data_IF_702050647929
#
_entry.id   IF_702050647929
#
_cell.length_a   1.000
_cell.length_b   1.000
_cell.length_c   1.000
_cell.angle_alpha   90.00
_cell.angle_beta   90.00
_cell.angle_gamma   90.00
#
_symmetry.space_group_name_H-M   'P 1'
#
loop_
_entity.id
_entity.type
_entity.pdbx_description
1 polymer ?
#
# COMPACT_ATOMS: atom_id res chain seq x y z
N UNK A 1 -17.33 3.87 -12.83
CA UNK A 1 -16.24 3.09 -12.04
C UNK A 1 -15.04 3.13 -13.18
N UNK A 2 -13.73 3.48 -13.31
CA UNK A 2 -13.11 3.77 -14.10
C UNK A 2 -12.33 2.51 -14.57
N UNK A 3 -11.99 2.31 -16.13
CA UNK A 3 -11.34 1.23 -16.47
C UNK A 3 -9.91 1.27 -15.37
N UNK A 4 -9.61 -0.19 -15.60
CA UNK A 4 -8.24 -0.38 -14.83
C UNK A 4 -7.02 0.16 -15.42
N UNK A 5 -7.25 0.23 -16.40
CA UNK A 5 -5.87 0.44 -17.68
C UNK A 5 -5.71 2.14 -17.31
N UNK A 6 -6.79 2.81 -16.99
CA UNK A 6 -6.43 4.23 -16.82
C UNK A 6 -6.56 4.62 -15.27
N UNK A 7 -6.87 3.53 -14.31
CA UNK A 7 -6.24 3.82 -13.28
C UNK A 7 -5.35 4.14 -12.75
N UNK A 8 -4.90 5.30 -12.00
CA UNK A 8 -3.51 6.09 -11.37
C UNK A 8 -3.38 4.45 -10.13
N UNK A 9 -1.72 4.82 -9.41
CA UNK A 9 -1.47 3.47 -8.65
C UNK A 9 -2.70 3.24 -6.82
N UNK A 10 -3.18 4.66 -6.86
CA UNK A 10 -3.88 5.17 -5.65
C UNK A 10 -5.36 4.50 -6.01
N UNK A 11 -5.68 4.81 -6.95
CA UNK A 11 -7.29 4.43 -7.71
C UNK A 11 -7.16 3.30 -7.62
N UNK A 12 -6.50 2.18 -8.49
CA UNK A 12 -6.24 1.03 -8.28
C UNK A 12 -6.12 0.25 -7.25
N UNK A 13 -5.30 0.80 -6.32
CA UNK A 13 -4.65 0.04 -4.86
C UNK A 13 -6.06 0.37 -4.07
N UNK A 14 -6.74 1.22 -4.33
CA UNK A 14 -8.52 1.76 -3.90
C UNK A 14 -9.00 0.79 -4.09
N UNK A 15 -9.57 0.54 -5.14
CA UNK A 15 -10.19 -0.45 -5.88
C UNK A 15 -10.46 -1.72 -5.70
N UNK A 16 -8.76 -2.14 -5.11
CA UNK A 16 -8.23 -4.04 -5.16
C UNK A 16 -8.84 -3.63 -3.26
N UNK A 17 -8.22 -2.79 -2.95
CA UNK A 17 -8.65 -3.10 -1.05
C UNK A 17 -10.11 -3.07 -0.78
N UNK A 18 -10.70 -1.73 -1.40
CA UNK A 18 -12.06 -2.39 -1.17
C UNK A 18 -13.01 -3.11 -1.62
N UNK A 19 -12.81 -3.71 -2.51
CA UNK A 19 -13.19 -5.04 -3.53
C UNK A 19 -12.74 -6.07 -2.32
N UNK A 20 -11.48 -5.99 -1.82
CA UNK A 20 -11.07 -7.22 -0.94
C UNK A 20 -11.69 -6.91 0.53
N UNK A 21 -12.03 -6.02 1.04
CA UNK A 21 -12.43 -5.25 1.94
C UNK A 21 -14.56 -6.14 1.91
N UNK A 22 -14.76 -5.55 1.29
CA UNK A 22 -16.02 -6.74 0.69
C UNK A 22 -16.30 -8.02 0.51
N UNK A 23 -14.91 -8.67 0.73
CA UNK A 23 -14.99 -10.28 0.60
C UNK A 23 -14.28 -10.72 1.79
N UNK A 24 -14.21 -9.36 2.87
CA UNK A 24 -14.05 -9.85 4.22
C UNK A 24 -12.44 -10.61 4.07
N UNK A 25 -11.39 -9.47 3.77
CA UNK A 25 -10.18 -9.79 3.42
C UNK A 25 -9.82 -8.58 3.50
N UNK A 26 -9.71 -7.95 4.61
CA UNK A 26 -9.00 -6.51 5.22
C UNK A 26 -7.75 -6.46 4.85
N UNK A 27 -6.75 -5.48 3.86
CA UNK A 27 -5.63 -5.46 3.34
C UNK A 27 -5.37 -3.94 4.15
N UNK A 28 -3.62 -4.07 3.71
CA UNK A 28 -3.26 -2.64 4.12
C UNK A 28 -2.36 -2.49 2.73
N UNK A 29 -1.99 -1.73 2.36
CA UNK A 29 -0.97 -1.23 1.17
C UNK A 29 0.14 -1.22 2.15
N UNK A 30 1.42 -1.42 1.77
CA UNK A 30 2.56 -1.38 2.12
C UNK A 30 3.87 -0.70 1.15
N UNK A 31 5.30 -1.37 1.21
CA UNK A 31 5.80 -1.19 -0.08
C UNK A 31 6.35 0.16 -0.66
N UNK A 32 6.84 0.03 -1.87
CA UNK A 32 6.60 1.21 -2.66
C UNK A 32 5.52 1.83 -2.93
N UNK A 33 4.53 1.19 -3.15
CA UNK A 33 2.82 2.18 -3.30
C UNK A 33 2.68 3.12 -2.33
N UNK A 34 3.04 2.61 -0.50
CA UNK A 34 2.85 4.15 -0.13
C UNK A 34 3.73 5.13 -0.39
N UNK A 35 4.60 4.66 -0.39
CA UNK A 35 6.31 5.92 -0.99
C UNK A 35 5.28 6.21 -2.33
N UNK A 36 4.82 5.84 -3.00
CA UNK A 36 4.31 6.50 -4.28
C UNK A 36 3.31 7.55 -4.41
N UNK A 37 2.19 7.45 -3.50
CA UNK A 37 1.06 7.74 -2.93
C UNK A 37 1.69 9.02 -2.24
N UNK A 38 2.70 8.89 -1.20
CA UNK A 38 2.84 10.22 -0.29
C UNK A 38 3.95 10.83 -0.97
N UNK A 39 4.40 10.62 -1.80
CA UNK A 39 5.52 11.39 -2.70
C UNK A 39 4.86 11.75 -3.51
N UNK A 40 3.84 11.92 -3.92
CA UNK A 40 2.58 12.24 -5.62
C UNK A 40 3.33 11.62 -6.50
N UNK A 41 3.85 10.50 -6.45
CA UNK A 41 5.02 9.74 -7.94
C UNK A 41 6.43 10.27 -7.75
N UNK A 42 6.75 10.96 -7.40
CA UNK A 42 8.28 11.16 -6.98
C UNK A 42 9.18 9.95 -6.75
N UNK A 43 8.72 9.39 -6.34
CA UNK A 43 9.16 7.57 -5.78
C UNK A 43 8.24 7.16 -6.79
N UNK A 44 8.56 6.05 -7.88
CA UNK A 44 7.24 4.96 -8.25
C UNK A 44 7.80 3.59 -8.20
N UNK A 45 6.41 3.16 -8.38
CA UNK A 45 6.76 1.52 -7.99
C UNK A 45 6.32 0.71 -9.45
N UNK A 46 5.95 -0.22 -9.66
CA UNK A 46 5.46 -1.46 -10.83
C UNK A 46 4.68 -2.22 -10.10
N UNK A 47 4.98 -2.59 -8.72
CA UNK A 47 3.78 -3.42 -8.47
C UNK A 47 3.18 -2.69 -6.71
N UNK A 48 1.81 -3.19 -6.83
CA UNK A 48 1.38 -3.06 -5.69
C UNK A 48 1.12 -3.72 -4.24
N UNK A 49 2.25 -3.66 -3.28
CA UNK A 49 2.05 -4.67 -2.52
C UNK A 49 0.91 -4.41 -1.26
N UNK A 50 0.32 -5.73 -0.81
CA UNK A 50 -0.65 -5.51 0.49
C UNK A 50 -0.45 -6.46 1.21
N UNK A 51 -0.56 -6.37 2.56
CA UNK A 51 -0.45 -7.18 3.83
C UNK A 51 -1.98 -7.43 3.98
N UNK A 52 -2.67 -9.00 4.19
CA UNK A 52 -3.60 -9.06 4.90
C UNK A 52 -3.42 -8.83 6.31
N UNK A 53 -4.86 -8.29 7.19
CA UNK A 53 -4.54 -7.89 8.73
C UNK A 53 -4.70 -9.04 9.61
N UNK A 54 -5.49 -10.11 8.51
CA UNK A 54 -5.57 -11.35 9.26
C UNK A 54 -5.65 -12.55 8.08
N UNK A 55 -4.78 -13.79 8.65
CA UNK A 55 -4.38 -14.74 7.66
C UNK A 55 -5.57 -15.23 6.98
N UNK A 56 -5.47 -15.22 5.87
CA UNK A 56 -6.72 -15.90 4.80
C UNK A 56 -6.26 -17.34 3.88
N UNK A 57 -6.89 -18.10 3.72
CA UNK A 57 -6.24 -18.92 3.15
C UNK A 57 -6.31 -18.91 1.68
N UNK A 58 -5.31 -18.85 1.00
CA UNK A 58 -4.59 -18.33 -0.55
C UNK A 58 -5.94 -18.71 -1.68
N UNK A 59 -6.44 -19.50 -1.14
CA UNK A 59 -7.89 -19.98 -2.26
C UNK A 59 -8.59 -19.08 -2.16
N UNK A 60 -9.14 -18.32 -1.29
CA UNK A 60 -10.11 -17.23 -0.66
C UNK A 60 -9.52 -16.11 -1.63
N UNK A 61 -8.12 -15.73 -1.25
CA UNK A 61 -7.76 -14.49 -1.79
C UNK A 61 -7.65 -14.64 -3.59
N UNK A 62 -7.29 -15.88 -4.03
CA UNK A 62 -7.41 -15.97 -5.33
C UNK A 62 -8.73 -15.77 -6.17
N UNK A 63 -9.39 -16.57 -5.16
CA UNK A 63 -11.21 -16.71 -5.79
C UNK A 63 -11.40 -15.11 -5.72
N UNK A 64 -11.23 -14.26 -4.97
CA UNK A 64 -11.49 -12.71 -4.91
C UNK A 64 -11.23 -12.01 -5.69
N UNK A 65 -9.74 -12.31 -6.07
CA UNK A 65 -8.98 -11.44 -7.54
C UNK A 65 -9.85 -11.65 -8.39
N UNK A 66 -10.07 -12.92 -8.89
CA UNK A 66 -10.10 -13.24 -10.06
C UNK A 66 -11.49 -13.09 -10.34
N UNK A 67 -12.68 -12.32 -9.13
CA UNK A 67 -14.09 -12.11 -9.73
C UNK A 67 -14.00 -10.63 -10.25
N UNK A 68 -12.47 -10.15 -10.27
CA UNK A 68 -12.12 -8.72 -10.66
C UNK A 68 -11.12 -9.29 -11.69
N UNK A 69 -11.09 -9.99 -12.25
CA UNK A 69 -9.98 -10.46 -14.04
C UNK A 69 -8.78 -10.52 -13.28
N UNK A 70 -8.29 -10.23 -12.11
CA UNK A 70 -6.74 -10.94 -11.80
C UNK A 70 -6.79 -12.53 -11.56
N UNK A 71 -5.47 -12.38 -11.87
CA UNK A 71 -5.18 -14.14 -12.27
C UNK A 71 -3.55 -13.96 -11.92
N UNK A 72 -4.00 -15.25 -10.89
CA UNK A 72 -2.21 -15.53 -9.86
C UNK A 72 -1.42 -16.15 -10.74
N UNK A 73 -0.27 -15.52 -11.34
CA UNK A 73 0.96 -15.85 -11.77
C UNK A 73 2.66 -15.89 -10.73
N UNK A 74 2.55 -17.15 -10.41
CA UNK A 74 3.41 -17.22 -9.10
C UNK A 74 3.12 -16.82 -8.05
N UNK A 75 3.98 -15.67 -7.38
CA UNK A 75 3.87 -14.86 -6.19
C UNK A 75 3.00 -13.57 -6.62
N UNK A 76 3.05 -13.42 -8.12
CA UNK A 76 2.12 -12.08 -8.45
C UNK A 76 0.66 -12.41 -8.71
N UNK A 77 -0.13 -11.37 -8.73
CA UNK A 77 -1.51 -11.36 -9.41
C UNK A 77 -1.48 -10.44 -10.78
N UNK A 78 -2.08 -10.64 -11.52
CA UNK A 78 -1.81 -9.72 -12.94
C UNK A 78 -3.25 -9.92 -13.42
N UNK A 79 -3.53 -8.79 -13.96
CA UNK A 79 -4.24 -8.46 -15.24
C UNK A 79 -4.17 -7.84 -16.57
N UNK A 80 -4.69 -8.51 -17.35
CA UNK A 80 -4.58 -8.05 -18.91
C UNK A 80 -3.87 -6.17 -19.15
N UNK A 81 -4.78 -5.76 -18.45
CA UNK A 81 -4.77 -4.48 -19.00
C UNK A 81 -4.42 -3.28 -17.86
N UNK A 82 -4.44 -3.93 -16.49
CA UNK A 82 -3.83 -3.24 -15.32
C UNK A 82 -2.39 -2.53 -15.26
N UNK A 83 -1.72 -1.53 -15.37
CA UNK A 83 -0.49 -1.57 -15.42
C UNK A 83 0.27 -1.89 -14.31
N UNK A 84 -0.25 -2.43 -12.92
CA UNK A 84 0.20 -2.57 -11.93
C UNK A 84 0.06 -4.05 -11.85
N UNK A 85 1.16 -4.93 -11.00
CA UNK A 85 1.26 -6.08 -10.66
C UNK A 85 0.81 -6.22 -9.18
N UNK A 86 -0.52 -6.78 -8.18
CA UNK A 86 -0.07 -7.37 -7.20
C UNK A 86 0.46 -8.22 -6.38
N UNK A 87 1.48 -7.63 -5.27
CA UNK A 87 1.57 -8.63 -4.61
C UNK A 87 1.37 -9.11 -3.14
N UNK A 88 1.35 -10.37 -2.54
CA UNK A 88 0.79 -9.87 -1.05
C UNK A 88 1.52 -10.83 -0.23
N UNK A 89 3.11 -9.95 0.29
CA UNK A 89 3.85 -10.62 1.34
C UNK A 89 3.43 -11.36 2.38
N UNK A 90 3.65 -12.42 3.11
CA UNK A 90 3.01 -12.89 3.92
C UNK A 90 3.18 -11.82 5.85
N UNK A 91 2.23 -12.17 6.48
CA UNK A 91 2.15 -11.45 7.49
C UNK A 91 2.93 -12.03 8.13
N UNK A 92 3.34 -11.18 10.11
CA UNK A 92 2.22 -10.27 10.38
C UNK A 92 2.77 -9.29 9.35
N UNK A 93 1.03 -7.71 10.24
CA UNK A 93 1.83 -6.44 9.68
C UNK A 93 2.79 -6.05 10.74
N UNK A 94 3.76 -6.27 9.80
CA UNK A 94 4.64 -5.15 11.26
C UNK A 94 5.93 -4.88 10.47
N UNK A 95 6.77 -3.76 11.17
CA UNK A 95 7.85 -3.35 10.60
C UNK A 95 9.31 -4.27 11.90
N UNK A 96 9.59 -4.97 11.24
CA UNK A 96 11.02 -6.23 11.56
C UNK A 96 10.19 -6.60 13.04
N UNK A 97 10.45 -6.03 14.10
CA UNK A 97 9.70 -6.67 15.76
C UNK A 97 8.66 -5.37 15.87
N UNK A 98 8.19 -4.44 15.01
CA UNK A 98 7.29 -4.04 15.46
C UNK A 98 6.01 -3.69 14.91
N UNK A 99 4.88 -3.91 15.88
CA UNK A 99 3.41 -4.69 15.12
C UNK A 99 3.16 -2.57 15.00
N UNK A 100 2.09 -2.60 13.76
CA UNK A 100 1.72 -1.16 13.14
C UNK A 100 0.59 -1.28 14.21
N UNK A 101 0.87 -0.03 14.73
CA UNK A 101 -0.71 0.15 15.85
C UNK A 101 -1.72 1.32 15.49
N UNK A 102 -1.38 1.90 13.79
CA UNK A 102 -1.96 2.93 13.27
C UNK A 102 -1.99 2.84 12.08
N UNK A 103 -3.23 2.83 11.16
CA UNK A 103 -3.18 2.76 9.58
C UNK A 103 -4.01 4.44 9.48
N UNK A 104 -3.71 4.69 8.26
CA UNK A 104 -4.25 5.90 7.17
C UNK A 104 -5.47 4.99 6.79
N UNK A 105 -6.18 5.67 6.00
CA UNK A 105 -7.40 5.73 5.44
C UNK A 105 -7.39 7.14 4.12
N UNK A 106 -7.32 6.22 2.72
CA UNK A 106 -7.50 7.00 1.85
C UNK A 106 -9.29 7.15 0.92
N UNK A 107 -9.71 7.95 1.11
CA UNK A 107 -10.89 7.73 0.54
C UNK A 107 -10.77 8.06 -1.12
N UNK A 108 -11.52 7.52 -2.11
CA UNK A 108 -11.19 8.15 -3.64
C UNK A 108 -12.57 7.60 -4.39
N UNK A 109 -13.30 8.03 -5.96
CA UNK A 109 -14.20 7.34 -6.27
C UNK A 109 -14.32 5.79 -6.76
N UNK A 110 -13.25 5.49 -6.59
CA UNK A 110 -13.11 3.83 -6.44
C UNK A 110 -13.08 3.05 -5.68
N UNK A 111 -13.01 3.69 -4.19
CA UNK A 111 -13.35 3.01 -3.13
C UNK A 111 -12.42 3.14 -2.18
N UNK A 112 -12.19 2.83 -0.42
CA UNK A 112 -11.45 2.88 0.39
C UNK A 112 -10.37 2.46 0.48
N UNK A 113 -8.85 2.72 0.58
CA UNK A 113 -7.91 2.37 0.56
C UNK A 113 -7.23 2.69 2.12
N UNK A 114 -6.82 1.04 2.33
CA UNK A 114 -6.11 1.72 3.68
C UNK A 114 -4.61 1.18 3.55
N UNK A 115 -3.98 2.39 4.00
CA UNK A 115 -1.90 2.04 4.01
C UNK A 115 -1.30 2.68 5.31
N UNK A 116 -0.56 1.99 4.87
CA UNK A 116 0.63 2.29 6.45
C UNK A 116 0.44 3.88 6.39
N UNK A 117 0.29 4.54 7.63
CA UNK A 117 1.16 5.93 7.97
C UNK A 117 2.21 6.18 7.11
N UNK A 118 2.13 7.39 7.15
CA UNK A 118 3.56 8.34 6.26
C UNK A 118 4.51 7.87 7.43
N UNK A 119 4.83 7.85 8.91
CA UNK A 119 6.05 7.62 9.43
C UNK A 119 6.55 5.94 9.47
N UNK A 120 5.28 5.38 9.30
CA UNK A 120 5.74 3.26 9.77
C UNK A 120 6.19 3.42 8.05
N UNK A 121 5.82 3.64 6.72
CA UNK A 121 6.01 4.31 5.94
C UNK A 121 7.88 4.36 5.48
N UNK A 122 8.66 5.62 6.17
CA UNK A 122 9.59 5.42 6.71
C UNK A 122 10.04 4.75 7.18
N UNK A 123 9.47 4.03 8.55
CA UNK A 123 10.59 3.30 9.52
C UNK A 123 10.69 1.88 8.31
N UNK A 124 9.74 0.98 7.68
CA UNK A 124 9.76 0.63 6.51
C UNK A 124 10.89 0.67 5.46
N UNK A 125 11.15 1.80 5.25
CA UNK A 125 12.00 2.13 4.13
C UNK A 125 13.41 1.87 4.26
N UNK A 126 13.72 2.27 6.03
CA UNK A 126 14.68 2.20 6.49
C UNK A 126 15.27 1.21 6.67
N UNK A 127 14.19 -0.13 7.47
CA UNK A 127 14.44 -1.36 7.93
C UNK A 127 14.73 -1.56 6.97
N UNK A 128 14.18 -2.04 5.65
CA UNK A 128 14.90 -2.51 4.09
C UNK A 128 16.18 -1.57 3.35
N UNK A 129 17.05 -1.18 4.06
CA UNK A 129 17.97 -0.21 3.18
C UNK A 129 17.50 0.52 2.22
N UNK A 130 16.30 1.02 2.60
CA UNK A 130 16.29 1.92 0.82
C UNK A 130 17.59 3.25 1.06
N UNK A 131 17.81 3.10 -0.49
CA UNK A 131 19.09 4.19 -0.97
C UNK A 131 19.08 5.15 -0.46
N UNK A 132 17.31 5.88 -0.89
CA UNK A 132 17.47 7.39 -0.86
C UNK A 132 16.11 7.67 0.33
N UNK A 133 17.09 7.10 1.65
CA UNK A 133 16.26 7.83 2.73
C UNK A 133 16.27 8.90 3.25
N UNK A 134 17.16 9.91 2.90
CA UNK A 134 17.10 11.30 3.51
C UNK A 134 16.44 12.05 2.30
N UNK A 135 16.17 11.91 1.37
CA UNK A 135 15.22 12.49 -0.04
C UNK A 135 13.68 12.17 0.48
N UNK A 136 13.65 10.44 1.11
CA UNK A 136 12.27 10.56 1.08
C UNK A 136 12.04 11.10 2.03
N UNK A 137 12.87 10.89 3.48
CA UNK A 137 12.17 12.31 4.53
C UNK A 137 11.97 13.60 4.63
N UNK A 138 12.76 14.11 3.28
CA UNK A 138 12.68 15.61 3.26
C UNK A 138 11.47 15.84 2.61
N UNK A 139 11.17 14.87 1.43
CA UNK A 139 10.08 14.85 0.51
C UNK A 139 9.08 15.18 1.77
N UNK A 140 8.93 14.05 2.67
CA UNK A 140 7.43 14.00 3.80
C UNK A 140 7.40 15.11 4.49
N UNK A 141 8.82 15.76 5.09
CA UNK A 141 8.79 16.89 5.84
C UNK A 141 7.87 18.15 5.40
N UNK A 142 8.47 18.14 3.35
CA UNK A 142 8.39 19.44 2.60
C UNK A 142 6.59 19.01 2.23
N UNK A 143 6.03 18.09 2.44
CA UNK A 143 4.76 18.01 2.70
C UNK A 143 3.89 18.05 3.35
N UNK A 144 4.20 18.88 4.32
CA UNK A 144 3.71 19.00 6.19
C UNK A 144 2.73 19.54 5.78
N UNK A 145 1.81 20.55 4.91
CA UNK A 145 0.75 20.66 5.28
C UNK A 145 -0.23 19.71 4.68
N UNK A 146 -0.11 18.81 4.10
CA UNK A 146 -1.53 17.76 3.49
C UNK A 146 -1.49 16.11 4.33
N UNK A 147 -0.18 15.45 4.30
CA UNK A 147 -0.13 14.30 4.50
C UNK A 147 0.27 14.20 6.71
N UNK A 148 1.33 15.10 7.00
CA UNK A 148 2.01 14.82 8.23
C UNK A 148 1.78 15.75 9.38
N UNK A 149 0.43 16.06 9.43
CA UNK A 149 -0.72 16.92 10.68
C UNK A 149 -0.46 15.96 11.94
N UNK A 150 0.06 14.45 11.92
CA UNK A 150 0.13 13.84 13.04
C UNK A 150 1.51 13.30 13.31
N UNK A 151 2.39 13.67 14.29
CA UNK A 151 3.58 13.56 14.90
C UNK A 151 4.91 14.70 14.16
N UNK A 152 5.00 15.28 14.97
CA UNK A 152 6.15 15.50 14.59
C UNK A 152 7.42 14.68 15.89
N UNK A 153 8.37 14.21 15.11
CA UNK A 153 9.37 12.88 16.16
C UNK A 153 9.99 13.85 17.55
N UNK A 154 9.91 13.46 18.40
CA UNK A 154 10.51 14.14 19.51
C UNK A 154 11.68 13.24 19.48
N UNK A 155 12.51 13.90 18.75
CA UNK A 155 14.10 14.00 19.03
C UNK A 155 14.48 14.67 19.88
N UNK A 156 14.28 13.69 20.98
CA UNK A 156 15.20 14.28 22.14
C UNK A 156 16.79 14.36 21.83
N UNK A 157 17.83 15.24 22.13
CA UNK A 157 18.98 15.61 22.17
C UNK A 157 19.66 14.24 22.54
#
# INVERSE_FOLDING_TARGET
>A
MKNLEGMSLQELAAYISNHLQQQKIPVVLVGGGCVSIYTQNQYQTQDIDFVEQYETRRSKLKSALEMIGFQEQARYFIHPTARYFLEFPKGPLAIGNQPIKQLHTIRTAQGELVLLTATDCIKEREFYNFRNLAGLFLHFLRCENSYIACYAPVFTP
#
